data_IF_000813569886
#
_entry.id   IF_000813569886
#
_cell.length_a   1.000
_cell.length_b   1.000
_cell.length_c   1.000
_cell.angle_alpha   90.00
_cell.angle_beta   90.00
_cell.angle_gamma   90.00
#
_symmetry.space_group_name_H-M   'P 1'
#
loop_
_entity.id
_entity.type
_entity.pdbx_description
1 polymer ?
#
# COMPACT_ATOMS: atom_id res chain seq x y z
N UNK A 1 9.12 -5.00 -13.38
CA UNK A 1 8.45 -4.89 -12.28
C UNK A 1 9.56 -4.65 -11.34
N UNK A 2 8.64 -4.00 -10.20
CA UNK A 2 9.84 -3.51 -9.10
C UNK A 2 8.80 -3.96 -8.01
N UNK A 3 9.46 -4.15 -6.92
CA UNK A 3 9.06 -3.83 -5.66
C UNK A 3 9.78 -2.88 -4.90
N UNK A 4 8.56 -1.90 -4.42
CA UNK A 4 9.17 -1.21 -3.53
C UNK A 4 7.93 -0.83 -2.47
N UNK A 5 8.76 0.21 -1.60
CA UNK A 5 7.67 0.69 -0.62
C UNK A 5 6.55 1.49 -1.30
N UNK A 6 5.28 0.92 -0.59
CA UNK A 6 4.29 2.25 -0.66
C UNK A 6 4.31 3.76 -0.60
N UNK A 7 4.22 4.23 -1.31
CA UNK A 7 3.78 6.05 -1.54
C UNK A 7 2.79 6.49 -1.16
N UNK A 8 2.51 7.77 -1.01
CA UNK A 8 1.24 8.24 -0.64
C UNK A 8 0.52 8.20 -1.68
N UNK A 9 1.18 8.81 -3.06
CA UNK A 9 0.05 9.05 -4.42
C UNK A 9 -0.20 7.54 -5.00
N UNK A 10 0.35 6.65 -3.88
CA UNK A 10 -0.53 4.74 -4.63
C UNK A 10 -1.75 5.04 -4.49
N UNK A 11 -2.60 5.54 -3.83
CA UNK A 11 -4.42 5.19 -3.24
C UNK A 11 -5.18 5.02 -3.79
N UNK A 12 -4.66 5.47 -5.53
CA UNK A 12 -5.95 5.11 -6.40
C UNK A 12 -5.42 3.63 -6.70
N UNK A 13 -4.13 3.35 -7.19
CA UNK A 13 -3.61 1.96 -7.55
C UNK A 13 -4.13 1.27 -6.29
N UNK A 14 -3.96 1.21 -5.33
CA UNK A 14 -4.28 0.41 -4.14
C UNK A 14 -5.79 0.11 -3.88
N UNK A 15 -6.67 1.08 -3.87
CA UNK A 15 -7.80 0.86 -4.61
C UNK A 15 -8.67 -0.03 -5.22
N UNK A 16 -7.80 0.06 -6.56
CA UNK A 16 -8.01 -0.72 -7.58
C UNK A 16 -7.82 -2.22 -7.58
N UNK A 17 -6.51 -2.48 -6.54
CA UNK A 17 -5.88 -3.64 -6.54
C UNK A 17 -7.05 -4.12 -5.36
N UNK A 18 -7.48 -3.43 -4.30
CA UNK A 18 -8.34 -3.99 -3.15
C UNK A 18 -9.83 -4.38 -3.87
N UNK A 19 -10.12 -3.38 -4.76
CA UNK A 19 -11.03 -4.36 -5.57
C UNK A 19 -11.50 -5.58 -6.41
N UNK A 20 -10.48 -5.55 -6.63
CA UNK A 20 -10.19 -7.21 -7.60
C UNK A 20 -9.47 -8.17 -6.40
N UNK A 21 -9.05 -8.01 -5.70
CA UNK A 21 -8.59 -8.85 -4.54
C UNK A 21 -10.30 -9.87 -3.96
N UNK A 22 -11.27 -9.27 -4.13
CA UNK A 22 -12.18 -9.35 -3.55
C UNK A 22 -12.59 -9.92 -1.80
N UNK A 23 -13.56 -10.97 -1.67
CA UNK A 23 -13.71 -10.92 -0.51
C UNK A 23 -12.89 -11.87 0.37
N UNK A 24 -11.93 -12.40 -0.10
CA UNK A 24 -10.72 -13.36 0.58
C UNK A 24 -9.98 -12.36 0.90
N UNK A 25 -9.31 -11.13 0.75
CA UNK A 25 -8.02 -10.56 1.23
C UNK A 25 -8.53 -9.26 2.13
N UNK A 26 -9.00 -9.94 3.39
CA UNK A 26 -9.56 -9.20 4.66
C UNK A 26 -8.39 -7.94 5.24
N UNK A 27 -7.35 -8.63 4.41
CA UNK A 27 -5.90 -7.16 4.92
C UNK A 27 -6.17 -6.07 3.90
N UNK A 28 -6.61 -5.73 3.28
CA UNK A 28 -7.04 -5.06 1.68
C UNK A 28 -8.48 -4.90 1.48
N UNK A 29 -9.03 -4.34 2.55
CA UNK A 29 -10.22 -3.88 2.16
C UNK A 29 -10.88 -2.60 1.07
N UNK A 30 -11.95 -3.01 0.11
CA UNK A 30 -12.13 -1.84 -0.65
C UNK A 30 -12.95 -0.91 0.49
N UNK A 31 -11.82 0.20 1.25
CA UNK A 31 -12.31 0.85 2.20
C UNK A 31 -11.31 2.32 1.56
N UNK A 32 -11.11 3.25 1.13
CA UNK A 32 -10.29 4.17 0.96
C UNK A 32 -9.85 5.11 2.10
N UNK A 33 -10.64 5.29 2.86
CA UNK A 33 -10.02 6.21 4.47
C UNK A 33 -8.85 4.72 4.93
N UNK A 34 -9.64 3.74 4.82
CA UNK A 34 -8.31 2.28 5.55
C UNK A 34 -7.42 2.44 4.54
N UNK A 35 -7.48 2.20 3.70
CA UNK A 35 -5.94 2.30 2.66
C UNK A 35 -4.79 3.18 2.71
N UNK A 36 -5.88 4.83 2.66
CA UNK A 36 -4.92 5.97 2.97
C UNK A 36 -4.42 5.63 4.47
N UNK A 37 -4.78 5.56 5.76
CA UNK A 37 -4.61 4.95 6.58
C UNK A 37 -3.17 4.11 6.67
N UNK A 38 -3.23 3.25 6.01
CA UNK A 38 -2.49 2.18 5.97
C UNK A 38 -1.26 2.71 5.50
N UNK A 39 -1.49 3.51 4.30
CA UNK A 39 -0.11 4.23 3.50
C UNK A 39 0.29 4.87 4.38
N UNK A 40 0.05 5.40 5.50
CA UNK A 40 0.27 6.62 6.34
C UNK A 40 1.24 6.00 7.28
N UNK A 41 0.61 5.13 7.33
CA UNK A 41 1.39 4.16 8.57
C UNK A 41 2.54 3.42 8.19
N UNK A 42 2.75 2.93 6.75
CA UNK A 42 3.77 2.60 6.33
C UNK A 42 4.56 3.42 5.89
N UNK A 43 4.26 4.73 5.20
CA UNK A 43 5.34 6.03 5.46
C UNK A 43 6.26 6.15 6.42
N UNK A 44 4.92 6.74 6.98
CA UNK A 44 6.08 7.22 8.81
C UNK A 44 7.20 6.02 9.69
N UNK A 45 6.91 4.44 8.86
CA UNK A 45 7.68 3.46 9.86
C UNK A 45 8.67 3.65 8.94
N UNK A 46 8.94 3.96 7.65
CA UNK A 46 10.23 3.93 6.78
C UNK A 46 10.51 5.28 6.91
N UNK A 47 10.32 6.70 7.53
CA UNK A 47 10.93 7.34 7.95
C UNK A 47 11.18 7.89 9.24
N UNK A 48 11.36 6.65 9.65
CA UNK A 48 11.44 6.17 11.45
C UNK A 48 10.75 7.14 12.26
N UNK A 49 9.60 7.12 11.71
CA UNK A 49 8.61 8.13 12.64
C UNK A 49 7.83 7.44 13.57
N UNK A 50 7.74 6.26 13.73
CA UNK A 50 7.14 4.81 13.99
C UNK A 50 8.23 4.29 15.25
N UNK A 51 7.75 4.15 16.29
CA UNK A 51 8.65 3.06 17.50
C UNK A 51 8.57 1.85 16.40
N UNK A 52 9.78 1.11 16.65
CA UNK A 52 10.62 -0.21 16.20
C UNK A 52 9.49 -0.90 16.32
N UNK A 53 9.15 -1.44 17.43
CA UNK A 53 8.10 -2.25 18.03
C UNK A 53 6.21 -2.19 16.74
N UNK A 54 6.32 -1.12 16.36
CA UNK A 54 4.82 -0.76 16.15
C UNK A 54 4.94 -0.53 14.28
N UNK A 55 6.12 -0.37 13.90
CA UNK A 55 6.31 -0.29 12.23
C UNK A 55 5.68 -1.31 11.36
N UNK A 56 4.66 -0.80 10.46
CA UNK A 56 4.17 -1.25 9.51
C UNK A 56 4.86 -1.16 8.19
N UNK A 57 5.94 -2.09 7.56
CA UNK A 57 6.20 -2.03 6.33
C UNK A 57 5.38 -2.93 5.38
N UNK A 58 4.97 -1.94 4.46
CA UNK A 58 3.99 -2.52 3.36
C UNK A 58 4.36 -1.57 2.15
N UNK A 59 4.90 -3.14 1.10
CA UNK A 59 5.58 -2.21 -0.26
C UNK A 59 4.86 -3.27 -0.95
N UNK A 60 4.66 -2.70 -2.73
CA UNK A 60 4.19 -3.21 -3.66
C UNK A 60 4.88 -3.40 -4.76
N UNK A 61 4.14 -4.50 -5.55
CA UNK A 61 4.70 -4.65 -7.14
C UNK A 61 4.39 -3.06 -8.20
N UNK A 62 5.25 -2.66 -8.67
CA UNK A 62 5.43 -2.01 -9.95
C UNK A 62 5.55 -2.12 -10.93
N UNK A 63 4.82 -1.51 -12.03
CA UNK A 63 5.62 -2.22 -13.42
C UNK A 63 6.26 -0.93 -13.56
N UNK A 64 7.33 -0.55 -14.42
CA UNK A 64 8.67 0.09 -14.35
C UNK A 64 8.21 1.00 -15.59
N UNK A 65 7.34 0.13 -16.26
CA UNK A 65 6.88 0.80 -17.60
C UNK A 65 5.85 1.71 -18.03
N UNK A 66 4.75 1.62 -17.16
CA UNK A 66 3.84 2.78 -16.68
C UNK A 66 3.61 3.22 -15.20
N UNK A 67 4.39 2.96 -14.24
CA UNK A 67 4.19 3.19 -12.81
C UNK A 67 3.19 2.80 -12.23
N UNK A 68 2.26 1.82 -13.10
CA UNK A 68 0.96 1.56 -12.42
C UNK A 68 0.71 0.46 -11.12
N UNK A 69 0.46 -0.55 -10.19
CA UNK A 69 0.91 -1.30 -9.23
C UNK A 69 0.11 -2.15 -10.21
N UNK A 70 1.07 -3.42 -10.21
CA UNK A 70 0.72 -4.67 -10.55
C UNK A 70 -0.23 -5.63 -9.65
N UNK A 71 -0.48 -6.63 -10.07
CA UNK A 71 -1.24 -7.64 -9.38
C UNK A 71 -0.20 -8.69 -9.26
#
# INVERSE_FOLDING_TARGET
MRIRPIARDDLDGLQALAQQAGVGFTSLPDNREFLAGKIESAARAFEERTPVDDRLYFFVMEDETNGELAV
#
